data_IF_368287383634
#
_entry.id   IF_368287383634
#
_cell.length_a   1.000
_cell.length_b   1.000
_cell.length_c   1.000
_cell.angle_alpha   90.00
_cell.angle_beta   90.00
_cell.angle_gamma   90.00
#
_symmetry.space_group_name_H-M   'P 1'
#
loop_
_entity.id
_entity.type
_entity.pdbx_description
1 polymer ?
#
# COMPACT_ATOMS: atom_id res chain seq x y z
N UNK A 1 31.08 -3.59 -1.97
CA UNK A 1 30.05 -4.36 -1.75
C UNK A 1 29.16 -4.24 -3.39
N UNK A 2 29.12 -5.25 -4.37
CA UNK A 2 28.76 -4.94 -5.16
C UNK A 2 27.31 -4.71 -5.41
N UNK A 3 26.87 -3.51 -5.86
CA UNK A 3 25.34 -3.21 -6.22
C UNK A 3 24.81 -3.63 -7.66
N UNK A 4 25.15 -5.06 -8.10
CA UNK A 4 25.49 -5.52 -9.53
C UNK A 4 24.13 -6.33 -9.73
N UNK A 5 22.58 -5.88 -9.93
CA UNK A 5 21.37 -6.34 -10.82
C UNK A 5 19.82 -5.59 -9.84
N UNK A 6 19.68 -4.74 -9.69
CA UNK A 6 18.78 -4.23 -9.26
C UNK A 6 18.12 -3.80 -10.60
N UNK A 7 17.74 -4.65 -11.55
CA UNK A 7 17.37 -4.12 -13.03
C UNK A 7 15.58 -4.42 -12.89
N UNK A 8 15.12 -3.34 -13.24
CA UNK A 8 13.78 -3.70 -13.76
C UNK A 8 14.04 -4.39 -15.32
N UNK A 9 13.07 -5.35 -15.62
CA UNK A 9 12.96 -5.27 -16.71
C UNK A 9 12.38 -4.71 -18.01
N UNK A 10 12.53 -5.42 -19.02
CA UNK A 10 11.56 -4.70 -20.04
C UNK A 10 10.36 -5.91 -20.84
N UNK A 11 9.21 -5.46 -21.32
CA UNK A 11 8.85 -6.55 -21.65
C UNK A 11 7.55 -5.35 -22.77
N UNK A 12 7.88 -6.03 -23.60
CA UNK A 12 5.95 -5.72 -25.32
C UNK A 12 5.13 -6.26 -24.38
N UNK A 13 3.95 -5.52 -24.13
CA UNK A 13 2.22 -5.97 -24.04
C UNK A 13 1.54 -6.77 -25.14
N UNK A 14 1.44 -7.99 -24.99
CA UNK A 14 0.86 -9.00 -25.78
C UNK A 14 -1.25 -8.93 -25.51
N UNK A 15 -1.38 -9.09 -26.07
CA UNK A 15 -3.16 -9.20 -26.34
C UNK A 15 -3.55 -10.35 -24.91
N UNK A 16 -2.76 -10.77 -25.06
CA UNK A 16 -3.29 -11.91 -23.74
C UNK A 16 -2.59 -11.19 -21.97
N UNK A 17 -1.76 -10.34 -22.44
CA UNK A 17 -1.16 -9.95 -21.23
C UNK A 17 -2.06 -9.33 -20.16
N UNK A 18 -1.90 -9.41 -19.29
CA UNK A 18 -2.75 -8.64 -18.21
C UNK A 18 -2.06 -8.53 -16.67
N UNK A 19 -2.00 -7.35 -15.93
CA UNK A 19 -0.96 -6.94 -15.28
C UNK A 19 -0.70 -7.98 -14.26
N UNK A 20 -1.70 -8.60 -13.44
CA UNK A 20 -1.81 -9.93 -12.61
C UNK A 20 -1.35 -10.94 -13.30
N UNK A 21 -1.08 -11.54 -14.76
CA UNK A 21 -0.73 -12.76 -15.21
C UNK A 21 0.83 -12.24 -15.10
N UNK A 22 1.27 -10.91 -15.67
CA UNK A 22 2.45 -10.95 -15.57
C UNK A 22 3.51 -10.39 -14.17
N UNK A 23 2.54 -10.24 -12.92
CA UNK A 23 2.98 -10.26 -11.31
C UNK A 23 3.26 -11.21 -11.22
N UNK A 24 2.35 -12.65 -11.45
CA UNK A 24 2.60 -13.88 -11.05
C UNK A 24 3.51 -14.44 -11.92
N UNK A 25 3.77 -14.26 -13.19
CA UNK A 25 4.74 -14.67 -13.78
C UNK A 25 6.28 -13.97 -13.38
N UNK A 26 6.36 -12.84 -13.05
CA UNK A 26 7.87 -12.67 -12.75
C UNK A 26 7.72 -12.20 -11.74
N UNK A 27 6.86 -11.83 -10.51
CA UNK A 27 7.27 -11.46 -9.10
C UNK A 27 6.75 -12.62 -8.36
N UNK A 28 5.70 -14.07 -8.84
CA UNK A 28 5.36 -15.05 -8.29
C UNK A 28 3.91 -14.93 -7.67
N UNK A 29 3.45 -13.40 -7.31
CA UNK A 29 2.05 -12.69 -6.59
C UNK A 29 1.35 -11.97 -7.52
N UNK A 30 0.55 -12.47 -7.67
CA UNK A 30 -0.55 -11.96 -8.69
C UNK A 30 -0.84 -10.38 -8.19
N UNK A 31 -0.96 -10.23 -6.49
CA UNK A 31 -0.98 -8.97 -6.12
C UNK A 31 -0.12 -8.10 -6.29
N UNK A 32 0.86 -8.38 -7.00
CA UNK A 32 1.83 -7.45 -7.18
C UNK A 32 1.75 -6.67 -8.61
N UNK A 33 0.72 -6.47 -8.39
CA UNK A 33 0.10 -5.87 -10.26
C UNK A 33 0.16 -4.43 -10.25
N UNK A 34 0.10 -4.02 -8.85
CA UNK A 34 -0.11 -2.63 -8.47
C UNK A 34 1.08 -1.97 -8.67
N UNK A 35 2.46 -2.58 -8.13
CA UNK A 35 3.63 -2.19 -8.38
C UNK A 35 4.24 -2.21 -9.83
N UNK A 36 4.03 -2.58 -10.71
CA UNK A 36 4.10 -2.68 -12.09
C UNK A 36 3.27 -1.49 -12.62
N UNK A 37 1.69 -1.41 -12.06
CA UNK A 37 0.73 0.15 -12.58
C UNK A 37 1.52 0.68 -12.08
N UNK A 38 1.95 1.30 -10.90
CA UNK A 38 2.74 2.15 -10.34
C UNK A 38 3.68 2.37 -10.94
N UNK A 39 4.93 1.78 -11.16
CA UNK A 39 6.12 1.99 -12.18
C UNK A 39 5.81 2.44 -13.05
N UNK A 40 4.74 2.10 -14.22
CA UNK A 40 4.72 2.20 -15.07
C UNK A 40 3.81 3.82 -15.52
N UNK A 41 3.03 4.20 -14.29
CA UNK A 41 1.73 5.39 -14.68
C UNK A 41 0.65 4.36 -15.11
N UNK A 42 0.16 3.21 -15.32
CA UNK A 42 -0.71 2.53 -15.86
C UNK A 42 -2.33 3.51 -14.86
N UNK A 43 -2.73 2.96 -15.95
CA UNK A 43 -4.35 3.31 -15.20
C UNK A 43 -4.89 1.69 -14.90
N UNK A 44 -4.95 1.41 -13.96
CA UNK A 44 -5.35 -0.25 -13.77
C UNK A 44 -7.10 -0.38 -13.69
N UNK A 45 -7.83 0.79 -14.13
CA UNK A 45 -9.19 0.50 -14.81
C UNK A 45 -8.96 0.94 -16.57
N UNK A 46 -8.21 0.96 -16.91
CA UNK A 46 -7.79 1.36 -18.54
C UNK A 46 -7.80 -0.51 -18.92
N UNK A 47 -7.66 -0.55 -20.30
CA UNK A 47 -7.47 -1.55 -21.04
C UNK A 47 -5.63 -1.48 -21.46
N UNK A 48 -5.29 -2.39 -21.17
CA UNK A 48 -3.77 -2.26 -21.55
C UNK A 48 -3.45 -2.54 -22.82
N UNK A 49 -2.57 -0.66 -23.79
CA UNK A 49 -2.53 -0.95 -25.12
C UNK A 49 -1.52 -1.81 -25.30
N UNK A 50 -1.88 -3.25 -26.50
CA UNK A 50 -0.77 -3.88 -26.86
C UNK A 50 0.34 -3.16 -27.84
N UNK A 51 1.19 -4.04 -27.68
CA UNK A 51 2.64 -3.87 -28.24
C UNK A 51 3.56 -2.37 -27.41
N UNK A 52 2.98 -1.75 -26.35
CA UNK A 52 3.32 -1.07 -25.59
C UNK A 52 4.86 -1.75 -24.99
N UNK A 53 6.08 -1.37 -24.60
CA UNK A 53 6.89 -1.74 -23.42
C UNK A 53 6.46 -1.33 -22.34
N UNK A 54 6.34 -1.75 -21.29
CA UNK A 54 6.29 -1.67 -19.94
C UNK A 54 7.66 -2.54 -18.96
N UNK A 55 8.02 -1.90 -17.99
CA UNK A 55 9.09 -2.24 -16.81
C UNK A 55 8.05 -3.07 -16.17
N UNK A 56 9.11 -4.12 -15.86
CA UNK A 56 8.38 -4.94 -14.57
C UNK A 56 9.74 -4.94 -13.65
N UNK A 57 9.22 -4.59 -12.12
CA UNK A 57 10.10 -4.63 -11.39
C UNK A 57 10.72 -6.12 -11.13
N UNK A 58 12.03 -5.72 -10.19
CA UNK A 58 12.47 -7.16 -10.16
C UNK A 58 12.17 -7.16 -8.28
N UNK A 59 12.04 -8.42 -7.77
CA UNK A 59 11.34 -8.97 -6.41
C UNK A 59 11.72 -8.18 -5.32
N UNK A 60 12.95 -7.94 -5.42
CA UNK A 60 14.08 -6.93 -4.94
C UNK A 60 13.51 -5.39 -4.68
N UNK A 61 13.16 -5.16 -5.58
CA UNK A 61 12.50 -3.81 -5.69
C UNK A 61 11.27 -3.52 -4.73
N UNK A 62 10.28 -4.54 -5.18
CA UNK A 62 8.98 -4.96 -4.54
C UNK A 62 9.17 -4.86 -3.31
N UNK A 63 9.94 -5.67 -2.74
CA UNK A 63 10.40 -5.81 -0.97
C UNK A 63 11.15 -4.15 -0.62
N UNK A 64 11.80 -3.74 -1.58
CA UNK A 64 12.24 -2.66 -1.07
C UNK A 64 10.72 -1.91 -0.98
N UNK A 65 10.37 -1.18 -1.68
CA UNK A 65 9.00 -0.31 -2.15
C UNK A 65 8.54 -0.51 -1.11
N UNK A 66 8.20 -2.06 -0.76
CA UNK A 66 6.99 -1.90 0.59
C UNK A 66 7.86 -1.74 1.50
N UNK A 67 8.91 -1.87 2.02
CA UNK A 67 9.85 -1.58 3.28
C UNK A 67 9.61 -0.07 3.53
N UNK A 68 9.62 0.83 2.15
CA UNK A 68 9.14 2.17 2.46
C UNK A 68 8.00 2.59 2.68
N UNK A 69 7.09 1.97 2.49
CA UNK A 69 5.78 2.42 2.80
C UNK A 69 5.39 2.24 3.85
N UNK A 70 5.87 1.07 4.34
CA UNK A 70 5.56 0.27 5.72
C UNK A 70 6.24 2.01 7.03
N UNK A 71 7.40 1.71 6.48
CA UNK A 71 8.21 2.97 7.25
C UNK A 71 7.43 4.24 7.34
N UNK A 72 6.96 4.67 6.42
CA UNK A 72 5.84 5.95 6.28
C UNK A 72 4.92 5.62 7.33
N UNK A 73 4.02 4.63 6.88
CA UNK A 73 2.82 4.21 7.16
C UNK A 73 2.69 3.99 9.18
N UNK A 74 4.03 3.79 9.49
CA UNK A 74 4.40 3.43 11.28
C UNK A 74 4.08 5.18 11.51
N UNK A 75 5.42 6.07 10.86
CA UNK A 75 5.06 7.64 10.87
C UNK A 75 3.97 8.16 11.14
N UNK A 76 3.23 8.00 10.04
CA UNK A 76 2.02 8.64 10.01
C UNK A 76 0.63 8.15 10.92
N UNK A 77 0.78 6.88 11.31
CA UNK A 77 -0.03 6.33 12.03
C UNK A 77 0.05 6.80 13.47
N UNK A 78 1.35 6.96 13.91
CA UNK A 78 1.85 7.26 14.70
C UNK A 78 0.82 8.76 15.59
N UNK A 79 1.31 10.11 14.08
CA UNK A 79 0.83 10.80 14.48
C UNK A 79 -0.16 11.36 14.62
N UNK A 80 -1.07 10.01 13.99
CA UNK A 80 -2.13 10.70 13.94
C UNK A 80 -3.50 10.11 15.48
N UNK A 81 -2.61 9.06 16.28
CA UNK A 81 -2.83 8.86 17.20
C UNK A 81 -2.74 9.40 18.64
N UNK A 82 -1.77 10.22 18.66
CA UNK A 82 -1.55 11.60 19.33
C UNK A 82 -2.31 12.48 19.00
N UNK A 83 -3.03 12.89 17.86
CA UNK A 83 -3.93 13.56 17.87
C UNK A 83 -5.43 13.26 18.01
N UNK A 84 -5.51 12.05 18.29
CA UNK A 84 -7.29 12.05 19.08
C UNK A 84 -7.04 12.50 20.17
N UNK A 85 -7.32 13.49 19.83
CA UNK A 85 -7.83 13.93 21.82
C UNK A 85 -9.29 14.00 22.29
N UNK A 86 -9.67 12.82 22.66
CA UNK A 86 -10.85 12.35 23.16
C UNK A 86 -11.91 13.25 23.93
N UNK A 87 -11.18 13.83 24.32
CA UNK A 87 -11.72 15.51 25.33
C UNK A 87 -12.35 16.02 24.85
N UNK A 88 -12.47 15.87 23.11
CA UNK A 88 -13.48 16.55 22.18
C UNK A 88 -15.11 15.88 22.46
N UNK A 89 -15.32 14.32 22.81
CA UNK A 89 -16.02 14.26 22.75
C UNK A 89 -17.22 14.07 24.35
N UNK A 90 -16.27 14.52 25.48
CA UNK A 90 -16.79 14.68 26.56
C UNK A 90 -17.42 15.54 27.00
N UNK A 91 -17.73 16.20 26.12
CA UNK A 91 -18.15 17.73 25.95
C UNK A 91 -19.24 18.02 25.07
N UNK A 92 -19.28 17.48 24.14
CA UNK A 92 -20.86 17.52 23.59
C UNK A 92 -21.85 16.73 24.28
N UNK A 93 -21.71 15.58 25.07
CA UNK A 93 -22.92 15.77 25.74
C UNK A 93 -22.70 15.08 27.39
N UNK A 94 -23.51 16.19 27.94
CA UNK A 94 -23.55 16.39 29.30
C UNK A 94 -24.65 15.13 29.80
N UNK A 95 -25.16 14.42 28.92
CA UNK A 95 -25.63 13.02 29.79
C UNK A 95 -24.81 12.00 29.71
N UNK A 96 -23.70 12.00 29.39
CA UNK A 96 -22.67 10.96 29.32
C UNK A 96 -22.30 10.90 30.65
N UNK A 97 -21.88 12.14 31.07
CA UNK A 97 -21.30 11.97 32.70
C UNK A 97 -22.02 11.59 34.13
N UNK A 98 -23.79 11.20 33.46
CA UNK A 98 -24.13 10.54 34.47
C UNK A 98 -23.88 9.27 34.43
N UNK A 99 -23.74 8.42 33.22
CA UNK A 99 -23.50 7.10 33.34
C UNK A 99 -22.35 6.52 33.92
N UNK A 100 -21.09 7.17 33.63
CA UNK A 100 -19.95 6.75 33.97
C UNK A 100 -19.67 6.98 36.01
N UNK A 101 -20.36 7.47 36.59
CA UNK A 101 -20.15 6.88 37.86
C UNK A 101 -20.37 5.49 37.85
N UNK A 102 -20.80 4.58 37.30
CA UNK A 102 -20.89 3.21 37.20
C UNK A 102 -20.05 2.44 36.24
N UNK A 103 -18.78 2.79 35.69
CA UNK A 103 -18.00 2.25 35.29
C UNK A 103 -16.77 2.31 36.04
N UNK A 104 -16.97 3.17 37.20
CA UNK A 104 -15.70 2.66 38.25
C UNK A 104 -16.15 1.22 38.85
N UNK A 105 -15.45 0.78 38.93
CA UNK A 105 -15.11 -1.26 39.25
C UNK A 105 -15.54 -1.95 38.04
N UNK A 106 -14.76 -2.40 37.12
CA UNK A 106 -14.24 -3.39 36.68
C UNK A 106 -12.82 -2.91 36.00
N UNK A 107 -11.90 -3.58 36.76
CA UNK A 107 -10.69 -3.74 36.14
C UNK A 107 -9.36 -2.68 35.68
#
# INVERSE_FOLDING_TARGET
MQSSRNVSRRIELSAADSLDNLAHRYLGNASNFREIADLNNIDIFSELPVGQVINIPSIEQVEEIVRERLAQISNTVSSELEELDLSSILTSNPAAAENYQLISWLI
#
